data_IF_678405700102
#
_entry.id   IF_678405700102
#
_cell.length_a   1.000
_cell.length_b   1.000
_cell.length_c   1.000
_cell.angle_alpha   90.00
_cell.angle_beta   90.00
_cell.angle_gamma   90.00
#
_symmetry.space_group_name_H-M   'P 1'
#
loop_
_entity.id
_entity.type
_entity.pdbx_description
1 polymer ?
#
# COMPACT_ATOMS: atom_id res chain seq x y z
N UNK A 1 -7.02 14.46 19.36
CA UNK A 1 -8.17 14.28 19.57
C UNK A 1 -8.55 13.66 18.07
N UNK A 2 -8.84 12.23 17.71
CA UNK A 2 -9.48 11.65 16.64
C UNK A 2 -10.54 12.03 16.43
N UNK A 3 -10.70 12.50 15.03
CA UNK A 3 -12.15 13.32 14.66
C UNK A 3 -13.52 11.94 15.25
N UNK A 4 -14.69 12.62 15.51
CA UNK A 4 -15.90 11.63 15.70
C UNK A 4 -16.09 10.11 14.66
N UNK A 5 -15.51 10.63 13.53
CA UNK A 5 -15.95 10.03 12.47
C UNK A 5 -14.70 8.63 12.27
N UNK A 6 -13.76 8.76 12.77
CA UNK A 6 -12.99 8.13 12.88
C UNK A 6 -13.25 6.93 13.95
N UNK A 7 -13.42 7.56 14.93
CA UNK A 7 -13.91 6.74 16.27
C UNK A 7 -15.16 5.90 16.23
N UNK A 8 -16.22 6.05 15.43
CA UNK A 8 -17.31 5.84 15.24
C UNK A 8 -16.85 4.43 14.02
N UNK A 9 -16.37 4.46 13.02
CA UNK A 9 -15.68 2.96 12.38
C UNK A 9 -14.80 2.25 13.04
N UNK A 10 -13.63 2.92 13.89
CA UNK A 10 -13.17 1.66 14.87
C UNK A 10 -14.07 1.25 15.74
N UNK A 11 -14.79 2.08 16.01
CA UNK A 11 -16.03 1.41 17.09
C UNK A 11 -16.68 0.09 16.62
N UNK A 12 -17.16 0.47 15.68
CA UNK A 12 -17.90 -0.93 14.74
C UNK A 12 -17.17 -1.81 14.69
N UNK A 13 -15.78 -1.98 13.98
CA UNK A 13 -14.96 -2.59 13.91
C UNK A 13 -14.56 -3.32 14.46
N UNK A 14 -14.41 -3.19 15.97
CA UNK A 14 -14.00 -3.23 17.16
C UNK A 14 -14.79 -4.30 17.52
N UNK A 15 -16.26 -3.82 17.25
CA UNK A 15 -17.42 -5.26 17.53
C UNK A 15 -17.33 -6.40 16.90
N UNK A 16 -16.82 -6.58 16.10
CA UNK A 16 -16.49 -7.75 15.04
C UNK A 16 -16.29 -8.47 16.16
N UNK A 17 -16.97 -9.94 15.60
CA UNK A 17 -16.33 -10.92 16.61
C UNK A 17 -14.73 -11.27 16.25
N UNK A 18 -14.06 -11.80 17.23
CA UNK A 18 -12.63 -12.16 17.25
C UNK A 18 -12.21 -13.54 16.43
N UNK A 19 -13.32 -14.38 16.42
CA UNK A 19 -13.12 -15.17 15.48
C UNK A 19 -12.87 -14.56 13.82
N UNK A 20 -12.60 -13.86 13.93
CA UNK A 20 -12.53 -12.99 12.04
C UNK A 20 -11.29 -12.63 12.09
N UNK A 21 -10.35 -12.36 13.56
CA UNK A 21 -9.22 -11.84 13.55
C UNK A 21 -7.90 -12.52 12.37
N UNK A 22 -8.27 -13.91 12.32
CA UNK A 22 -7.35 -14.72 10.94
C UNK A 22 -8.13 -14.07 9.71
N UNK A 23 -8.88 -14.05 9.56
CA UNK A 23 -9.25 -13.54 8.07
C UNK A 23 -9.38 -12.19 8.03
N UNK A 24 -8.74 -11.12 8.76
CA UNK A 24 -8.30 -10.14 9.06
C UNK A 24 -7.28 -9.99 8.97
N UNK A 25 -6.31 -10.81 8.94
CA UNK A 25 -4.97 -11.13 9.39
C UNK A 25 -4.60 -11.24 7.69
N UNK A 26 -5.36 -12.67 6.68
CA UNK A 26 -5.30 -12.50 5.95
C UNK A 26 -5.53 -11.61 4.70
N UNK A 27 -6.44 -11.14 4.99
CA UNK A 27 -6.94 -9.88 3.65
C UNK A 27 -5.91 -8.65 3.96
N UNK A 28 -5.58 -8.33 5.19
CA UNK A 28 -4.62 -7.47 5.57
C UNK A 28 -2.88 -7.68 4.40
N UNK A 29 -2.77 -9.27 4.31
CA UNK A 29 -1.66 -9.61 3.59
C UNK A 29 -1.51 -9.54 2.46
N UNK A 30 -2.98 -9.67 1.44
CA UNK A 30 -3.50 -9.42 0.53
C UNK A 30 -2.71 -8.79 -0.65
N UNK A 31 -2.45 -7.24 -0.32
CA UNK A 31 -1.75 -6.22 -0.89
C UNK A 31 -0.63 -6.91 -1.08
N UNK A 32 0.14 -7.01 -0.24
CA UNK A 32 2.14 -7.42 -0.01
C UNK A 32 1.90 -8.93 -0.96
N UNK A 33 1.30 -9.96 -0.90
CA UNK A 33 0.89 -11.49 -2.07
C UNK A 33 0.65 -11.04 -3.50
N UNK A 34 -0.36 -10.32 -3.76
CA UNK A 34 -0.45 -9.69 -4.84
C UNK A 34 0.72 -8.87 -5.94
N UNK A 35 0.90 -8.10 -4.78
CA UNK A 35 2.59 -7.07 -5.17
C UNK A 35 3.33 -8.18 -5.36
N UNK A 36 3.57 -9.12 -4.37
CA UNK A 36 4.83 -9.81 -5.15
C UNK A 36 3.95 -10.79 -6.44
N UNK A 37 3.03 -11.39 -6.42
CA UNK A 37 2.48 -11.90 -7.34
C UNK A 37 2.39 -11.24 -9.33
N UNK A 38 2.34 -9.77 -9.01
CA UNK A 38 2.41 -8.80 -10.23
C UNK A 38 4.09 -8.78 -10.49
N UNK A 39 4.89 -8.41 -9.64
CA UNK A 39 6.35 -8.33 -9.60
C UNK A 39 7.00 -9.32 -10.27
N UNK A 40 6.67 -10.66 -9.39
CA UNK A 40 7.54 -11.67 -10.47
C UNK A 40 6.95 -11.86 -11.69
N UNK A 41 5.36 -11.98 -12.07
CA UNK A 41 4.96 -12.02 -13.21
C UNK A 41 5.58 -11.09 -14.04
N UNK A 42 5.93 -9.59 -13.71
CA UNK A 42 6.59 -9.02 -14.71
C UNK A 42 8.32 -9.57 -14.80
N UNK A 43 8.99 -9.69 -14.05
CA UNK A 43 9.94 -10.11 -13.96
C UNK A 43 10.06 -11.42 -15.42
N UNK A 44 9.64 -12.45 -14.92
CA UNK A 44 9.13 -13.64 -15.55
C UNK A 44 9.04 -13.62 -16.73
N UNK A 45 8.02 -12.34 -17.68
CA UNK A 45 7.67 -12.06 -19.20
C UNK A 45 8.85 -11.26 -19.13
N UNK A 46 10.10 -11.15 -18.93
CA UNK A 46 10.68 -9.90 -19.33
C UNK A 46 10.67 -8.65 -19.18
N UNK A 47 10.08 -8.37 -18.71
CA UNK A 47 9.65 -7.00 -18.74
C UNK A 47 10.62 -6.31 -17.40
N UNK A 48 11.79 -6.10 -17.41
CA UNK A 48 12.87 -5.64 -16.68
C UNK A 48 11.93 -4.23 -16.76
N UNK A 49 11.88 -3.39 -16.90
CA UNK A 49 11.50 -1.66 -17.02
C UNK A 49 10.46 -1.60 -15.94
N UNK A 50 8.82 -2.98 -16.03
CA UNK A 50 8.23 -2.37 -15.30
C UNK A 50 8.64 -3.16 -14.14
N UNK A 51 9.22 -4.24 -13.87
CA UNK A 51 9.65 -4.90 -12.58
C UNK A 51 10.65 -3.15 -11.72
N UNK A 52 11.92 -2.55 -12.74
CA UNK A 52 12.11 -1.55 -12.00
C UNK A 52 11.39 -0.67 -11.66
N UNK A 53 10.33 0.01 -12.15
CA UNK A 53 9.56 0.76 -11.64
C UNK A 53 9.19 0.48 -10.44
N UNK A 54 8.56 -0.85 -10.40
CA UNK A 54 7.79 -1.75 -9.31
C UNK A 54 8.95 -1.50 -7.94
N UNK A 55 10.29 -1.63 -7.87
CA UNK A 55 11.20 -1.82 -7.24
C UNK A 55 11.80 -0.22 -6.38
N UNK A 56 11.81 0.85 -7.48
CA UNK A 56 11.55 2.07 -7.18
C UNK A 56 10.50 2.48 -6.36
N UNK A 57 9.13 2.14 -7.01
CA UNK A 57 7.87 2.56 -6.23
C UNK A 57 7.86 1.82 -4.57
N UNK A 58 8.57 0.58 -4.43
CA UNK A 58 8.97 0.29 -2.74
C UNK A 58 10.01 1.30 -2.17
N UNK A 59 10.99 1.51 -2.93
CA UNK A 59 12.00 2.39 -2.14
C UNK A 59 11.43 3.73 -2.22
N UNK A 60 10.56 4.40 -2.57
CA UNK A 60 9.90 6.00 -2.75
C UNK A 60 8.92 5.65 -1.66
N UNK A 61 8.42 4.42 -1.48
CA UNK A 61 6.86 4.22 -0.50
C UNK A 61 7.76 4.01 0.92
N UNK A 62 8.84 3.61 0.97
CA UNK A 62 9.34 3.10 2.39
C UNK A 62 10.47 4.73 2.30
N UNK A 63 10.64 5.24 1.88
CA UNK A 63 11.18 6.54 1.98
C UNK A 63 9.99 7.90 2.92
N UNK A 64 9.15 7.49 1.91
CA UNK A 64 7.85 8.48 2.44
C UNK A 64 7.77 7.96 3.44
N UNK A 65 6.99 6.68 3.80
CA UNK A 65 6.98 5.85 5.45
C UNK A 65 7.97 6.74 6.21
N UNK A 66 9.53 6.35 6.23
CA UNK A 66 10.01 7.12 6.94
C UNK A 66 9.91 8.40 7.43
N UNK A 67 9.60 8.93 6.38
CA UNK A 67 9.95 10.71 6.36
C UNK A 67 8.80 11.07 6.79
N UNK A 68 7.64 10.80 6.59
CA UNK A 68 6.44 10.85 7.33
C UNK A 68 5.85 10.22 8.69
N UNK A 69 6.57 9.43 9.37
CA UNK A 69 6.38 8.21 10.32
C UNK A 69 7.47 9.94 11.31
N UNK A 70 8.95 10.21 10.53
CA UNK A 70 9.36 11.55 11.59
C UNK A 70 8.63 12.40 11.63
N UNK A 71 7.77 13.16 10.52
CA UNK A 71 7.46 14.28 10.84
C UNK A 71 5.86 14.30 11.61
N UNK A 72 5.36 13.09 11.75
CA UNK A 72 4.50 13.07 12.43
C UNK A 72 4.66 12.52 13.94
N UNK A 73 5.43 11.85 14.31
CA UNK A 73 5.24 10.93 15.33
C UNK A 73 6.72 11.53 16.53
N UNK A 74 7.88 12.30 15.63
CA UNK A 74 8.62 12.83 15.91
C UNK A 74 9.92 11.87 16.31
N UNK A 75 9.44 10.18 16.05
CA UNK A 75 10.93 9.63 16.11
C UNK A 75 10.84 8.30 14.66
N UNK A 76 12.16 8.04 14.69
CA UNK A 76 12.27 7.39 13.37
C UNK A 76 11.17 5.56 13.60
N UNK A 77 10.80 5.70 12.50
CA UNK A 77 9.54 4.36 12.71
C UNK A 77 10.80 2.76 12.37
N UNK A 78 10.34 2.01 13.73
CA UNK A 78 11.07 1.10 13.41
C UNK A 78 10.68 -0.25 12.24
N UNK A 79 11.79 -0.02 11.74
CA UNK A 79 12.14 -0.70 10.51
C UNK A 79 11.42 -2.75 10.34
N UNK A 80 11.88 -2.81 11.40
CA UNK A 80 10.93 -4.88 12.00
C UNK A 80 9.59 -4.57 11.99
N UNK A 81 8.92 -3.76 12.06
CA UNK A 81 7.57 -3.31 12.42
C UNK A 81 7.04 -3.16 10.94
N UNK A 82 7.76 -3.45 9.02
CA UNK A 82 7.50 -3.40 8.31
C UNK A 82 6.89 -4.82 7.79
N UNK A 83 7.23 -6.11 8.55
CA UNK A 83 7.50 -7.03 8.43
C UNK A 83 7.15 -8.40 9.51
N UNK A 84 7.03 -7.27 10.61
CA UNK A 84 6.27 -7.76 12.06
C UNK A 84 4.54 -8.46 11.83
N UNK A 85 3.73 -8.58 12.85
CA UNK A 85 2.74 -9.00 13.21
C UNK A 85 1.60 -7.93 13.46
N UNK A 86 0.56 -7.86 12.80
CA UNK A 86 -0.52 -6.49 12.60
C UNK A 86 -0.93 -6.89 13.93
N UNK A 87 0.03 -6.17 14.94
CA UNK A 87 -0.38 -6.00 16.47
C UNK A 87 -0.35 -4.85 16.94
N UNK A 88 -1.38 -3.91 18.05
CA UNK A 88 -0.96 -2.98 18.61
C UNK A 88 0.43 -2.82 18.94
N UNK A 89 0.61 -1.88 19.51
CA UNK A 89 0.18 -0.11 19.37
C UNK A 89 0.26 -0.07 18.10
N UNK A 90 -1.11 0.96 17.04
CA UNK A 90 -1.49 1.13 15.58
C UNK A 90 -0.05 1.84 15.48
N UNK A 91 0.42 1.70 14.33
CA UNK A 91 1.43 2.48 13.76
C UNK A 91 0.91 3.58 12.48
N UNK A 92 1.52 4.71 12.63
CA UNK A 92 0.92 5.83 11.45
C UNK A 92 2.42 6.15 10.90
N UNK A 93 2.26 6.36 9.69
CA UNK A 93 1.42 5.51 8.47
C UNK A 93 1.36 4.01 8.78
N UNK A 94 0.65 3.21 8.46
CA UNK A 94 0.45 1.46 8.07
C UNK A 94 1.54 1.29 6.86
N UNK A 95 2.44 0.86 7.21
CA UNK A 95 3.59 0.54 6.15
C UNK A 95 3.12 -0.42 5.46
N UNK A 96 2.81 -1.48 5.77
CA UNK A 96 2.15 -2.72 4.87
C UNK A 96 0.98 -3.03 4.07
N UNK A 97 0.56 -1.19 4.38
CA UNK A 97 -0.49 -0.76 3.02
C UNK A 97 0.01 -0.20 2.17
N UNK A 98 0.61 1.34 2.75
CA UNK A 98 1.16 2.16 1.62
C UNK A 98 2.33 1.23 1.39
N UNK A 99 3.46 0.51 1.23
CA UNK A 99 4.18 0.13 0.41
C UNK A 99 3.60 -0.63 -0.94
N UNK A 100 2.91 -1.72 -0.36
CA UNK A 100 2.26 -2.38 -1.42
C UNK A 100 1.16 -2.02 -2.47
N UNK A 101 0.41 -1.00 -1.85
CA UNK A 101 -0.09 -0.30 -2.59
C UNK A 101 0.38 1.11 -3.30
N UNK A 102 1.78 1.39 -3.14
CA UNK A 102 2.29 2.28 -4.28
C UNK A 102 3.05 1.39 -5.34
N UNK A 103 3.40 -0.04 -4.81
CA UNK A 103 4.14 -0.71 -6.02
C UNK A 103 2.55 -1.25 -6.88
N UNK A 104 1.26 -1.53 -6.32
CA UNK A 104 0.75 -1.98 -7.40
C UNK A 104 -0.31 -0.74 -7.96
N UNK A 105 -0.54 0.21 -7.38
CA UNK A 105 -0.72 1.81 -8.25
C UNK A 105 0.56 1.71 -9.34
N UNK A 106 1.65 2.14 -9.17
CA UNK A 106 2.71 2.29 -9.88
C UNK A 106 2.69 1.25 -11.53
N UNK A 107 2.31 -0.25 -11.01
CA UNK A 107 1.91 -1.16 -12.08
C UNK A 107 0.79 -1.40 -12.84
N UNK A 108 -0.10 -0.69 -11.93
CA UNK A 108 -1.32 -0.50 -12.51
C UNK A 108 -1.68 0.06 -14.11
N UNK A 109 -0.99 0.64 -15.04
CA UNK A 109 -0.97 1.00 -16.39
C UNK A 109 -0.41 -0.25 -17.17
N UNK A 110 0.33 -1.26 -16.88
CA UNK A 110 0.54 -2.58 -16.87
C UNK A 110 -0.27 -3.68 -17.19
N UNK A 111 -1.13 -3.64 -16.22
CA UNK A 111 -1.86 -4.95 -15.52
C UNK A 111 -2.99 -4.92 -16.99
N UNK A 112 -3.82 -5.99 -17.50
CA UNK A 112 -4.77 -5.89 -17.67
C UNK A 112 -6.02 -5.30 -16.94
N UNK A 113 -6.95 -5.07 -17.52
CA UNK A 113 -8.30 -4.63 -16.66
C UNK A 113 -8.56 -5.43 -15.42
N UNK A 114 -9.00 -6.49 -15.77
CA UNK A 114 -9.19 -7.67 -14.82
C UNK A 114 -8.16 -7.69 -13.66
N UNK A 115 -6.91 -7.50 -13.52
CA UNK A 115 -5.86 -7.54 -12.51
C UNK A 115 -5.71 -6.23 -12.19
N UNK A 116 -5.99 -5.05 -12.95
CA UNK A 116 -5.93 -4.01 -12.19
C UNK A 116 -6.93 -3.85 -11.05
N UNK A 117 -8.46 -4.00 -11.59
CA UNK A 117 -9.39 -3.81 -10.69
C UNK A 117 -9.40 -4.80 -9.50
N UNK A 118 -8.54 -6.00 -9.88
CA UNK A 118 -8.26 -7.05 -8.76
C UNK A 118 -7.46 -6.47 -7.74
N UNK A 119 -6.57 -5.77 -8.36
CA UNK A 119 -5.12 -5.09 -7.40
C UNK A 119 -5.97 -4.21 -6.58
N UNK A 120 -6.86 -3.10 -7.13
CA UNK A 120 -7.78 -2.20 -6.61
C UNK A 120 -8.67 -2.77 -5.34
N UNK A 121 -9.48 -3.63 -5.57
CA UNK A 121 -10.19 -4.21 -4.63
C UNK A 121 -9.55 -4.90 -3.24
N UNK A 122 -8.09 -5.64 -3.84
CA UNK A 122 -7.34 -6.04 -2.56
C UNK A 122 -6.72 -5.07 -1.78
N UNK A 123 -6.51 -3.90 -2.43
CA UNK A 123 -5.97 -2.59 -1.43
C UNK A 123 -6.87 -2.14 -0.56
N UNK A 124 -8.63 -2.03 -1.15
CA UNK A 124 -9.69 -2.04 -0.27
C UNK A 124 -9.51 -2.63 0.54
N UNK A 125 -9.47 -3.74 0.91
CA UNK A 125 -9.80 -4.85 1.68
C UNK A 125 -8.83 -5.04 2.78
N UNK A 126 -7.59 -4.97 2.11
CA UNK A 126 -6.22 -4.85 3.28
C UNK A 126 -6.69 -2.90 3.88
N UNK A 127 -6.94 -2.19 3.25
CA UNK A 127 -7.43 -0.53 3.88
C UNK A 127 -8.20 -1.43 5.19
N UNK A 128 -9.26 -1.61 4.78
CA UNK A 128 -10.27 -2.45 6.09
C UNK A 128 -9.82 -3.56 7.09
N UNK A 129 -9.36 -4.25 6.62
CA UNK A 129 -8.69 -4.98 7.73
C UNK A 129 -7.24 -4.67 8.31
N UNK A 130 -6.75 -3.29 8.06
CA UNK A 130 -5.88 -2.72 9.06
C UNK A 130 -6.43 -1.92 9.58
N UNK A 131 -7.90 -1.38 9.63
CA UNK A 131 -8.56 -0.37 10.61
C UNK A 131 -9.62 -1.93 11.46
N UNK A 132 -9.81 -2.86 10.89
CA UNK A 132 -10.90 -3.68 11.93
C UNK A 132 -10.10 -4.62 12.66
N UNK A 133 -8.73 -4.58 12.68
CA UNK A 133 -7.80 -5.05 13.81
C UNK A 133 -7.00 -3.84 14.68
N UNK A 134 -7.22 -2.63 14.87
CA UNK A 134 -6.95 -1.80 15.17
C UNK A 134 -5.46 -1.09 14.54
N UNK A 135 -4.53 -1.84 13.52
CA UNK A 135 -3.24 -1.65 13.47
C UNK A 135 -2.85 0.05 13.01
N UNK A 136 -4.23 0.55 12.48
CA UNK A 136 -3.86 2.07 12.19
C UNK A 136 -5.68 2.96 12.07
N UNK A 137 -5.08 3.94 12.69
CA UNK A 137 -6.91 4.63 12.53
C UNK A 137 -6.87 5.16 10.81
N UNK A 138 -8.58 4.93 10.55
CA UNK A 138 -8.50 5.77 9.62
C UNK A 138 -8.51 6.91 8.48
N UNK A 139 -7.38 7.57 9.83
CA UNK A 139 -6.22 9.31 8.73
C UNK A 139 -5.38 8.30 8.63
N UNK A 140 -4.81 7.38 9.32
CA UNK A 140 -3.38 6.50 9.02
C UNK A 140 -3.82 5.55 8.01
N UNK A 141 -5.21 4.90 7.63
CA UNK A 141 -4.71 4.37 6.38
C UNK A 141 -4.82 5.19 5.17
N UNK A 142 -5.55 6.65 5.64
CA UNK A 142 -5.78 8.15 4.18
C UNK A 142 -4.78 8.39 4.06
N UNK A 143 -3.98 8.01 4.94
CA UNK A 143 -1.89 9.02 4.84
C UNK A 143 -1.26 7.88 3.85
N UNK A 144 -1.62 6.84 4.56
CA UNK A 144 -0.89 5.38 3.74
C UNK A 144 -1.31 5.42 1.86
N UNK A 145 -2.72 5.85 1.89
CA UNK A 145 -3.27 5.66 0.47
C UNK A 145 -2.47 7.06 -0.38
N UNK A 146 -2.74 7.81 -0.02
CA UNK A 146 -2.07 9.44 -0.25
C UNK A 146 -0.47 8.87 -0.38
N UNK A 147 0.28 8.62 0.64
CA UNK A 147 1.77 8.52 0.17
C UNK A 147 2.09 7.50 -0.92
N UNK A 148 0.90 5.97 -0.98
CA UNK A 148 1.21 5.56 -1.95
C UNK A 148 1.27 5.78 -3.47
N UNK A 149 0.11 6.89 -3.66
CA UNK A 149 -0.56 7.07 -4.83
C UNK A 149 0.90 8.59 -5.08
N UNK A 150 1.34 9.27 -3.91
CA UNK A 150 2.77 10.10 -4.33
C UNK A 150 3.67 9.34 -4.80
N UNK A 151 4.03 7.99 -3.99
CA UNK A 151 5.38 7.22 -4.31
C UNK A 151 4.83 6.94 -5.63
N UNK A 152 4.19 6.42 -5.98
CA UNK A 152 3.66 6.11 -7.70
C UNK A 152 3.82 7.21 -8.99
N UNK A 153 3.63 8.67 -8.02
CA UNK A 153 3.64 9.55 -8.95
C UNK A 153 4.78 10.17 -9.38
N UNK A 154 5.91 10.25 -8.27
CA UNK A 154 7.42 10.24 -8.50
C UNK A 154 7.92 9.41 -8.96
N UNK A 155 7.51 7.84 -9.02
CA UNK A 155 7.88 7.32 -10.07
C UNK A 155 7.88 7.16 -12.00
N UNK A 156 6.61 7.56 -11.99
CA UNK A 156 6.22 8.12 -13.29
C UNK A 156 6.68 9.04 -13.50
N UNK A 157 6.95 10.13 -12.74
CA UNK A 157 7.50 11.44 -13.24
C UNK A 157 9.40 11.97 -13.29
N UNK A 158 9.61 10.93 -12.84
CA UNK A 158 10.99 10.41 -12.58
C UNK A 158 11.94 9.33 -14.02
N UNK A 159 11.28 8.32 -14.16
CA UNK A 159 11.29 7.55 -15.11
C UNK A 159 10.58 7.38 -16.05
N UNK A 160 9.62 8.70 -16.44
CA UNK A 160 8.68 8.51 -17.44
C UNK A 160 7.45 7.31 -17.74
N UNK A 161 6.48 7.62 -18.04
CA UNK A 161 5.90 6.62 -17.96
C UNK A 161 5.77 5.98 -19.39
N UNK A 162 6.51 4.49 -19.36
CA UNK A 162 6.53 3.69 -20.13
C UNK A 162 5.17 3.10 -20.87
N UNK A 163 4.21 3.51 -20.80
CA UNK A 163 2.52 3.66 -21.19
C UNK A 163 2.87 4.87 -22.50
N UNK A 164 3.57 4.21 -23.62
CA UNK A 164 3.52 5.15 -24.92
C UNK A 164 2.87 6.57 -24.91
N UNK A 165 4.00 7.41 -25.45
CA UNK A 165 4.06 8.51 -26.33
C UNK A 165 3.77 7.94 -27.67
N UNK A 166 3.07 8.09 -28.11
CA UNK A 166 3.46 7.65 -29.93
C UNK A 166 4.62 8.70 -30.33
N UNK A 167 5.42 7.87 -30.70
CA UNK A 167 6.97 8.50 -31.11
C UNK A 167 6.27 9.08 -32.45
N UNK A 168 6.90 10.24 -32.07
CA UNK A 168 6.71 11.12 -33.66
C UNK A 168 7.23 10.82 -34.95
N UNK A 169 7.69 9.71 -35.22
CA UNK A 169 8.70 9.38 -36.26
C UNK A 169 7.79 8.35 -37.07
N UNK A 170 6.42 8.42 -37.03
CA UNK A 170 5.92 7.47 -37.88
C UNK A 170 4.70 8.77 -39.18
#
# INVERSE_FOLDING_TARGET
>A
PEPAFSRAISTLLAALPTALDGMWQILGDLPALWGLVVLVAALARGRAKVGRDMVLAIVVGVVLWLVLGRIVIGSWPEVHRLFGDIAPPPVFPPARLGVPAALLITASPHLVRPARRFGYLVIALGAIATVALGASSSLGVAASLLSAGGAAAIVHLLVGSSAGRPGLDD
#
